data_IF_654749598878
#
_entry.id   IF_654749598878
#
_cell.length_a   1.000
_cell.length_b   1.000
_cell.length_c   1.000
_cell.angle_alpha   90.00
_cell.angle_beta   90.00
_cell.angle_gamma   90.00
#
_symmetry.space_group_name_H-M   'P 1'
#
loop_
_entity.id
_entity.type
_entity.pdbx_description
1 polymer ?
#
# COMPACT_ATOMS: atom_id res chain seq x y z
N UNK A 1 -4.34 13.23 -12.31
CA UNK A 1 -4.13 12.42 -11.47
C UNK A 1 -4.78 10.73 -11.23
N UNK A 2 -3.87 9.88 -10.64
CA UNK A 2 -4.18 8.38 -10.32
C UNK A 2 -4.19 8.05 -8.66
N UNK A 3 -5.15 7.31 -8.26
CA UNK A 3 -4.36 6.81 -7.05
C UNK A 3 -4.80 5.58 -7.07
N UNK A 4 -3.83 4.79 -6.32
CA UNK A 4 -3.85 2.97 -6.16
C UNK A 4 -4.16 3.32 -4.63
N UNK A 5 -4.77 3.04 -3.79
CA UNK A 5 -5.18 2.52 -2.50
C UNK A 5 -5.25 1.12 -1.93
N UNK A 6 -5.09 1.24 -1.21
CA UNK A 6 -4.91 -0.44 -0.04
C UNK A 6 -4.77 0.02 1.32
N UNK A 7 -5.50 -1.26 1.89
CA UNK A 7 -5.41 -1.77 3.10
C UNK A 7 -5.32 -3.27 3.92
N UNK A 8 -4.39 -3.13 4.32
CA UNK A 8 -3.70 -4.14 5.30
C UNK A 8 -3.27 -4.53 6.51
N UNK A 9 -3.40 -5.53 6.94
CA UNK A 9 -3.27 -5.46 8.71
C UNK A 9 -1.90 -6.08 8.78
N UNK A 10 -1.44 -5.19 9.85
CA UNK A 10 0.01 -5.50 9.83
C UNK A 10 0.35 -5.90 11.52
N UNK A 11 1.22 -6.77 12.16
CA UNK A 11 1.27 -7.48 13.10
C UNK A 11 1.81 -6.32 13.84
N UNK A 12 0.74 -5.52 15.19
CA UNK A 12 1.61 -4.31 15.85
C UNK A 12 2.57 -4.49 16.25
N UNK A 13 3.30 -5.50 16.53
CA UNK A 13 4.75 -5.51 17.14
C UNK A 13 5.90 -5.58 16.17
N UNK A 14 5.46 -5.79 14.56
CA UNK A 14 6.33 -5.47 13.81
C UNK A 14 6.15 -3.58 13.22
N UNK A 15 5.66 -3.08 13.79
CA UNK A 15 5.71 -1.22 13.22
C UNK A 15 7.00 -1.18 12.35
N UNK A 16 8.28 -1.31 13.28
CA UNK A 16 9.11 -0.75 12.53
C UNK A 16 9.72 -1.60 11.27
N UNK A 17 9.79 -2.91 11.29
CA UNK A 17 9.75 -3.77 10.24
C UNK A 17 8.94 -3.20 9.08
N UNK A 18 8.01 -3.10 8.97
CA UNK A 18 7.06 -2.74 8.19
C UNK A 18 7.42 -1.08 7.67
N UNK A 19 7.74 -0.36 8.80
CA UNK A 19 8.21 1.35 8.19
C UNK A 19 9.53 0.66 7.00
N UNK A 20 10.25 0.19 7.45
CA UNK A 20 11.52 -0.42 6.99
C UNK A 20 11.20 -0.77 5.17
N UNK A 21 10.59 -1.98 5.37
CA UNK A 21 9.96 -2.85 4.33
C UNK A 21 9.16 -1.76 3.26
N UNK A 22 8.39 -0.50 3.55
CA UNK A 22 7.96 -0.06 3.05
C UNK A 22 8.70 1.25 2.47
N UNK A 23 9.83 2.49 2.92
CA UNK A 23 10.93 2.60 2.86
C UNK A 23 11.46 2.05 1.46
N UNK A 24 12.00 0.69 1.63
CA UNK A 24 12.81 0.12 0.76
C UNK A 24 11.46 0.14 -0.61
N UNK A 25 10.68 -0.87 -0.29
CA UNK A 25 9.77 -0.91 -1.43
C UNK A 25 9.13 0.30 -2.33
N UNK A 26 8.78 1.32 -1.40
CA UNK A 26 8.03 2.22 -2.37
C UNK A 26 9.06 3.27 -3.11
N UNK A 27 10.00 3.07 -2.76
CA UNK A 27 11.06 4.08 -3.17
C UNK A 27 10.96 3.65 -4.62
N UNK A 28 11.00 2.46 -5.13
CA UNK A 28 10.79 1.98 -6.47
C UNK A 28 9.51 2.70 -7.09
N UNK A 29 8.09 2.76 -6.59
CA UNK A 29 7.19 3.81 -6.96
C UNK A 29 7.83 4.77 -7.50
N UNK A 30 8.67 5.69 -6.70
CA UNK A 30 8.91 7.01 -7.48
C UNK A 30 9.89 7.00 -8.37
N UNK A 31 10.73 6.20 -8.70
CA UNK A 31 11.65 5.76 -9.64
C UNK A 31 10.78 5.59 -10.61
N UNK A 32 9.39 5.35 -11.08
CA UNK A 32 8.94 4.87 -11.86
C UNK A 32 7.66 5.96 -12.14
N UNK A 33 7.67 7.29 -11.66
CA UNK A 33 7.19 8.63 -12.00
C UNK A 33 5.79 8.61 -10.54
N UNK A 34 6.11 8.14 -10.27
CA UNK A 34 4.66 8.20 -8.96
C UNK A 34 5.22 9.90 -7.97
N UNK A 35 3.53 10.01 -8.11
CA UNK A 35 4.11 11.59 -7.31
C UNK A 35 4.50 11.65 -5.68
N UNK A 36 3.74 10.44 -5.15
CA UNK A 36 4.02 10.63 -3.68
C UNK A 36 3.63 8.81 -3.25
N UNK A 37 4.07 8.69 -2.59
CA UNK A 37 3.71 7.29 -1.52
C UNK A 37 3.46 7.29 -0.48
N UNK A 38 2.02 7.07 0.43
CA UNK A 38 1.82 7.90 1.94
C UNK A 38 1.81 6.41 2.57
N UNK A 39 2.06 5.80 3.18
CA UNK A 39 1.70 4.87 3.89
C UNK A 39 1.42 5.18 5.94
N UNK A 40 0.14 4.67 6.25
CA UNK A 40 -0.15 4.92 7.70
C UNK A 40 -0.31 4.17 8.09
N UNK A 41 -0.38 4.54 9.72
CA UNK A 41 -0.66 3.27 10.89
C UNK A 41 -1.89 3.50 11.63
N UNK A 42 -2.86 2.49 11.41
CA UNK A 42 -4.17 2.80 12.28
C UNK A 42 -3.53 3.43 13.66
N UNK A 43 -4.15 4.66 14.07
CA UNK A 43 -4.56 4.89 15.46
C UNK A 43 -6.07 5.30 15.84
N UNK A 44 -6.88 5.49 15.19
CA UNK A 44 -8.16 5.66 15.68
C UNK A 44 -8.91 5.26 14.57
N UNK A 45 -9.38 3.82 14.51
CA UNK A 45 -9.99 2.59 13.86
C UNK A 45 -11.08 2.48 13.89
N UNK A 46 -12.63 2.88 14.33
CA UNK A 46 -13.51 2.44 15.15
C UNK A 46 -13.99 0.95 14.34
N UNK A 47 -14.72 0.06 15.20
CA UNK A 47 -15.34 -1.27 14.85
C UNK A 47 -16.67 -0.87 14.35
N UNK A 48 -17.16 -1.37 13.43
CA UNK A 48 -18.63 -0.60 12.89
C UNK A 48 -19.53 -1.45 13.00
N UNK A 49 -20.85 -1.54 13.18
CA UNK A 49 -21.90 -2.69 13.10
C UNK A 49 -21.89 -3.49 12.12
N UNK A 50 -22.02 -2.91 10.79
CA UNK A 50 -22.27 -3.79 9.61
C UNK A 50 -20.67 -3.86 8.88
N UNK A 51 -19.42 -2.98 8.98
CA UNK A 51 -18.97 -3.56 8.52
C UNK A 51 -17.15 -2.58 9.19
N UNK A 52 -16.14 -2.38 8.84
CA UNK A 52 -15.58 -1.83 9.14
C UNK A 52 -13.34 -1.72 8.51
N UNK A 53 -12.72 -1.26 8.15
CA UNK A 53 -11.59 -1.59 8.03
C UNK A 53 -10.97 -2.81 8.86
N UNK A 54 -11.28 -3.27 9.85
CA UNK A 54 -10.38 -4.64 10.15
C UNK A 54 -11.38 -5.69 9.68
N UNK A 55 -12.69 -5.81 9.46
CA UNK A 55 -13.14 -6.88 8.60
C UNK A 55 -12.77 -7.09 7.15
N UNK A 56 -12.70 -5.45 6.74
CA UNK A 56 -12.02 -5.65 5.43
C UNK A 56 -11.05 -6.56 4.74
N UNK A 57 -10.29 -6.79 5.96
CA UNK A 57 -8.71 -7.43 5.35
C UNK A 57 -8.70 -8.45 7.11
N UNK A 58 -9.65 -9.20 7.56
CA UNK A 58 -9.51 -9.70 8.17
C UNK A 58 -8.33 -9.55 9.52
N UNK A 59 -8.40 -8.24 10.33
CA UNK A 59 -7.33 -8.46 10.96
C UNK A 59 -7.58 -8.83 12.24
N UNK A 60 -6.92 -9.78 12.86
CA UNK A 60 -6.75 -9.76 13.90
C UNK A 60 -6.63 -8.87 15.28
N UNK A 61 -6.91 -9.47 16.78
CA UNK A 61 -6.45 -8.53 17.56
C UNK A 61 -5.31 -8.00 17.69
N UNK A 62 -4.12 -9.16 17.47
CA UNK A 62 -2.83 -8.65 17.41
C UNK A 62 -2.13 -7.61 16.57
N UNK A 63 -3.60 -7.38 15.29
CA UNK A 63 -2.78 -6.63 13.99
C UNK A 63 -3.15 -5.07 14.44
N UNK A 64 -2.61 -4.14 13.68
CA UNK A 64 -3.03 -2.86 13.14
C UNK A 64 -3.21 -2.71 11.85
N UNK A 65 -4.58 -1.88 11.20
CA UNK A 65 -5.15 -1.96 10.07
C UNK A 65 -3.99 -0.55 9.31
N UNK A 66 -3.82 -0.67 8.43
CA UNK A 66 -2.78 0.30 7.85
C UNK A 66 -3.20 0.44 6.43
N UNK A 67 -3.86 2.02 6.30
CA UNK A 67 -4.06 2.80 5.17
C UNK A 67 -3.16 3.26 4.62
N UNK A 68 -2.72 2.56 3.24
CA UNK A 68 -1.54 3.33 2.09
C UNK A 68 -2.18 4.18 0.70
N UNK A 69 -1.31 4.73 -0.29
CA UNK A 69 -1.88 4.87 -1.16
C UNK A 69 -0.78 5.36 -2.35
N UNK A 70 -0.77 5.32 -3.27
CA UNK A 70 0.24 6.15 -4.44
C UNK A 70 -0.59 6.71 -5.19
N UNK A 71 0.37 8.21 -5.41
CA UNK A 71 -0.51 8.94 -6.12
C UNK A 71 0.64 9.03 -7.65
N UNK A 72 -0.03 8.51 -8.43
CA UNK A 72 0.50 9.29 -9.94
C UNK A 72 -0.01 10.30 -10.77
N UNK A 73 0.61 10.81 -11.77
CA UNK A 73 0.42 12.29 -12.54
C UNK A 73 -0.58 11.80 -13.48
N UNK A 74 -1.16 10.43 -14.38
CA UNK A 74 -1.77 10.02 -14.72
C UNK A 74 -1.61 8.49 -15.12
N UNK A 75 -2.07 7.99 -15.77
CA UNK A 75 -2.81 6.52 -15.99
C UNK A 75 -1.59 5.38 -16.87
N UNK A 76 -1.33 6.37 -17.58
CA UNK A 76 -0.26 5.42 -18.48
C UNK A 76 0.95 5.42 -17.50
N UNK A 77 1.48 6.40 -16.62
CA UNK A 77 2.64 6.63 -16.37
C UNK A 77 2.64 5.53 -15.14
N UNK A 78 1.65 5.24 -14.23
CA UNK A 78 0.93 3.76 -13.49
C UNK A 78 1.30 2.80 -14.15
N UNK A 79 0.15 2.71 -15.16
CA UNK A 79 0.17 1.18 -15.83
C UNK A 79 1.51 0.43 -16.27
N UNK A 80 2.27 1.28 -16.62
CA UNK A 80 3.34 0.93 -17.42
C UNK A 80 4.77 0.82 -15.98
N UNK A 81 4.34 1.55 -14.84
CA UNK A 81 4.90 0.64 -13.48
C UNK A 81 4.33 -0.39 -13.06
N UNK A 82 3.54 -0.57 -13.11
CA UNK A 82 2.23 -1.86 -12.52
C UNK A 82 2.86 -3.02 -13.99
N UNK A 83 2.83 -2.94 -15.33
CA UNK A 83 3.23 -3.99 -16.65
C UNK A 83 4.56 -4.20 -16.11
N UNK A 84 5.20 -3.76 -15.62
CA UNK A 84 7.27 -3.98 -15.32
C UNK A 84 6.99 -4.92 -13.95
N UNK A 85 6.06 -4.50 -12.94
CA UNK A 85 6.24 -5.63 -11.80
C UNK A 85 5.38 -7.09 -12.18
N UNK A 86 4.48 -7.02 -13.03
CA UNK A 86 4.01 -8.34 -13.39
C UNK A 86 4.46 -8.97 -14.33
N UNK A 87 5.25 -8.24 -15.14
CA UNK A 87 6.02 -9.42 -16.33
C UNK A 87 7.71 -9.85 -15.57
N UNK A 88 7.61 -8.87 -14.25
CA UNK A 88 9.06 -9.81 -13.72
C UNK A 88 9.98 -8.92 -14.02
N UNK A 89 9.81 -8.13 -14.86
CA UNK A 89 11.01 -6.91 -16.07
C UNK A 89 11.81 -6.11 -14.71
N UNK A 90 10.88 -5.93 -13.89
CA UNK A 90 11.35 -5.29 -12.67
C UNK A 90 12.79 -5.51 -11.90
N UNK A 91 12.85 -6.73 -11.50
CA UNK A 91 14.10 -7.48 -11.13
C UNK A 91 14.95 -6.73 -10.09
N UNK A 92 14.26 -6.31 -9.64
CA UNK A 92 14.64 -5.33 -8.24
C UNK A 92 14.44 -6.14 -7.07
N UNK A 93 15.40 -5.77 -6.33
CA UNK A 93 15.80 -6.73 -4.83
C UNK A 93 14.84 -5.84 -3.76
N UNK A 94 14.18 -4.77 -4.12
CA UNK A 94 12.97 -3.59 -3.24
C UNK A 94 11.93 -4.78 -3.33
N UNK A 95 11.91 -5.28 -4.50
CA UNK A 95 10.39 -5.94 -4.91
C UNK A 95 10.41 -7.52 -4.27
N UNK A 96 11.29 -7.74 -3.92
CA UNK A 96 11.67 -9.44 -4.10
C UNK A 96 11.21 -9.72 -2.52
N UNK A 97 10.11 -10.47 -2.43
CA UNK A 97 9.74 -10.76 -1.46
C UNK A 97 11.17 -12.18 -0.80
N UNK A 98 11.80 -12.50 -1.44
CA UNK A 98 12.74 -13.01 -0.18
C UNK A 98 14.23 -12.20 -0.08
N UNK A 99 14.00 -11.29 -0.51
CA UNK A 99 15.37 -10.07 -0.41
C UNK A 99 15.16 -8.63 0.74
N UNK A 100 13.06 -8.55 0.47
CA UNK A 100 12.45 -7.70 1.05
C UNK A 100 11.19 -8.35 1.42
N UNK A 101 11.08 -9.29 2.34
CA UNK A 101 9.84 -9.63 2.52
C UNK A 101 8.93 -8.89 3.65
N UNK A 102 8.03 -9.13 3.31
CA UNK A 102 6.47 -8.24 3.65
C UNK A 102 6.27 -8.74 5.44
N UNK A 103 6.46 -7.82 5.89
CA UNK A 103 5.96 -8.34 7.03
C UNK A 103 4.10 -8.08 7.57
N UNK A 104 3.98 -8.82 6.84
CA UNK A 104 2.64 -8.96 6.76
C UNK A 104 1.71 -9.72 5.98
N UNK A 105 0.57 -10.67 6.06
CA UNK A 105 -0.21 -11.71 4.82
C UNK A 105 -0.60 -10.68 3.80
N UNK A 106 -0.10 -10.96 2.91
CA UNK A 106 -0.21 -10.26 1.12
C UNK A 106 -1.79 -9.97 0.96
N UNK A 107 -2.25 -12.09 1.34
CA UNK A 107 -3.53 -12.13 1.08
C UNK A 107 -4.50 -11.65 1.25
N UNK A 108 -4.80 -11.36 2.37
CA UNK A 108 -5.97 -10.52 2.84
C UNK A 108 -5.33 -8.95 2.82
N UNK A 109 -5.09 -8.04 2.31
CA UNK A 109 -4.56 -7.09 1.17
C UNK A 109 -5.57 -6.77 0.28
N UNK A 110 -6.45 -5.60 0.99
CA UNK A 110 -7.34 -5.10 -0.04
C UNK A 110 -6.45 -4.06 -1.33
N UNK A 111 -6.94 -3.63 -2.42
CA UNK A 111 -6.46 -2.97 -3.36
C UNK A 111 -7.18 -2.33 -4.49
N UNK A 112 -6.59 -1.27 -4.88
CA UNK A 112 -8.18 -0.43 -5.91
C UNK A 112 -7.36 0.90 -6.64
N UNK A 113 -8.27 0.98 -7.65
CA UNK A 113 -7.05 1.93 -8.60
C UNK A 113 -8.37 2.74 -8.63
N UNK A 114 -8.40 4.42 -8.61
CA UNK A 114 -9.38 4.70 -8.46
C UNK A 114 -9.15 6.43 -8.32
N UNK A 115 -9.90 7.03 -9.65
CA UNK A 115 -10.07 8.36 -10.51
C UNK A 115 -10.83 9.36 -9.25
N UNK A 116 -9.74 10.36 -9.20
CA UNK A 116 -9.99 11.69 -8.16
C UNK A 116 -11.80 12.38 -8.97
N UNK A 117 -12.25 12.39 -7.91
CA UNK A 117 -13.40 13.64 -8.74
C UNK A 117 -13.73 14.62 -8.05
N UNK A 118 -12.96 14.64 -7.14
CA UNK A 118 -13.02 16.24 -6.39
C UNK A 118 -11.85 16.29 -5.96
N UNK A 119 -10.80 16.96 -5.90
CA UNK A 119 -9.98 17.64 -4.87
C UNK A 119 -9.89 18.94 -4.38
N UNK A 120 -10.00 19.44 -3.15
CA UNK A 120 -9.93 20.45 -2.31
C UNK A 120 -8.56 20.40 -1.69
N UNK A 121 -7.93 22.13 -1.96
CA UNK A 121 -6.51 21.35 -0.88
C UNK A 121 -6.79 23.18 0.00
N UNK A 122 -6.25 22.90 0.97
CA UNK A 122 -6.46 24.11 1.92
C UNK A 122 -5.22 24.72 2.21
#
# INVERSE_FOLDING_TARGET
MIVDGFVIAVPTNRKDEFVRHCKTADSWFLEQGALRVVETWGEDVPKGNVTDFHRAVQATEEETVCLGWIEWPDRPTRDAAFAKMQAGNAQDDRLDPEKNPMPFDGARMIFGTFAPVLVLSG
#
